data_IF_264776784306
#
_entry.id   IF_264776784306
#
_cell.length_a   1.000
_cell.length_b   1.000
_cell.length_c   1.000
_cell.angle_alpha   90.00
_cell.angle_beta   90.00
_cell.angle_gamma   90.00
#
_symmetry.space_group_name_H-M   'P 1'
#
loop_
_entity.id
_entity.type
_entity.pdbx_description
1 polymer ?
#
# COMPACT_ATOMS: atom_id res chain seq x y z
N UNK A 1 -11.03 -11.58 15.75
CA UNK A 1 -10.14 -12.17 15.16
C UNK A 1 -9.21 -10.49 15.21
N UNK A 2 -8.24 -10.48 14.81
CA UNK A 2 -7.32 -9.21 14.54
C UNK A 2 -6.53 -9.85 13.62
N UNK A 3 -6.48 -9.10 12.21
CA UNK A 3 -5.67 -9.13 10.87
C UNK A 3 -4.62 -7.74 11.12
N UNK A 4 -3.55 -8.47 11.35
CA UNK A 4 -2.25 -7.49 11.76
C UNK A 4 -1.32 -7.03 10.11
N UNK A 5 -1.02 -6.33 9.44
CA UNK A 5 -0.86 -5.78 8.67
C UNK A 5 0.82 -5.19 9.34
N UNK A 6 1.62 -5.35 8.89
CA UNK A 6 3.24 -5.48 8.74
C UNK A 6 3.76 -5.21 7.27
N UNK A 7 4.39 -3.27 7.51
CA UNK A 7 4.86 -2.57 6.63
C UNK A 7 6.16 -3.07 6.43
N UNK A 8 6.84 -3.89 4.89
CA UNK A 8 8.18 -3.75 5.21
C UNK A 8 8.10 -3.75 3.16
N UNK A 9 9.52 -3.55 3.12
CA UNK A 9 9.29 -3.28 1.63
C UNK A 9 10.73 -4.05 1.01
N UNK A 10 10.91 -5.16 1.14
CA UNK A 10 11.89 -6.50 0.55
C UNK A 10 13.05 -6.49 1.74
N UNK A 11 14.29 -7.05 1.46
CA UNK A 11 15.59 -7.40 2.12
C UNK A 11 15.84 -6.12 2.77
N UNK A 12 17.25 -5.89 3.42
CA UNK A 12 16.94 -5.05 4.49
C UNK A 12 17.71 -3.60 3.58
N UNK A 13 18.83 -4.13 2.61
CA UNK A 13 19.22 -2.61 2.15
C UNK A 13 18.01 -2.27 1.14
N UNK A 14 17.11 -2.92 0.67
CA UNK A 14 16.01 -1.90 -0.18
C UNK A 14 15.23 -1.76 0.77
N UNK A 15 14.69 -1.98 1.78
CA UNK A 15 13.55 -0.91 2.97
C UNK A 15 14.37 -0.26 3.39
N UNK A 16 15.82 -0.30 4.11
CA UNK A 16 15.73 0.82 4.42
C UNK A 16 16.65 1.74 3.70
N UNK A 17 16.45 1.53 2.38
CA UNK A 17 16.82 2.90 1.31
C UNK A 17 15.91 3.60 1.79
N UNK A 18 14.89 3.54 2.17
CA UNK A 18 13.41 4.37 2.13
C UNK A 18 12.74 4.84 3.94
N UNK A 19 12.98 3.92 3.94
CA UNK A 19 11.87 3.49 5.84
C UNK A 19 13.61 3.46 6.40
N UNK A 20 13.13 4.86 7.26
CA UNK A 20 14.22 5.04 8.57
C UNK A 20 13.62 6.12 9.83
N UNK A 21 14.29 5.41 10.80
CA UNK A 21 13.67 6.65 11.90
C UNK A 21 13.90 8.33 11.89
N UNK A 22 13.46 8.94 12.55
CA UNK A 22 13.85 9.84 12.51
C UNK A 22 15.34 10.50 12.59
N UNK A 23 16.09 9.32 13.53
CA UNK A 23 17.46 9.46 13.59
C UNK A 23 18.10 9.02 11.94
N UNK A 24 17.46 8.71 11.21
CA UNK A 24 18.09 8.26 9.43
C UNK A 24 18.66 6.61 9.87
N UNK A 25 18.27 5.86 10.73
CA UNK A 25 18.58 4.41 10.94
C UNK A 25 17.59 3.70 10.45
N UNK A 26 17.96 2.20 9.52
CA UNK A 26 17.39 1.85 9.14
C UNK A 26 15.69 0.63 10.01
N UNK A 27 14.95 0.84 9.37
CA UNK A 27 13.73 -0.28 10.52
C UNK A 27 13.92 -1.54 10.02
N UNK A 28 14.29 -2.28 8.79
CA UNK A 28 14.05 -3.76 8.63
C UNK A 28 14.23 -4.71 9.91
N UNK A 29 15.61 -4.31 10.90
CA UNK A 29 15.89 -5.37 11.85
C UNK A 29 14.94 -5.01 12.52
N UNK A 30 14.20 -4.22 13.04
CA UNK A 30 13.13 -4.10 14.19
C UNK A 30 11.89 -4.59 13.68
N UNK A 31 11.18 -4.29 11.91
CA UNK A 31 10.27 -4.66 11.79
C UNK A 31 10.13 -6.09 11.75
N UNK A 32 11.89 -6.99 11.18
CA UNK A 32 11.80 -8.40 11.02
C UNK A 32 11.52 -8.87 12.75
N UNK A 33 12.13 -8.21 14.05
CA UNK A 33 12.01 -8.84 14.95
C UNK A 33 10.43 -8.91 15.72
N UNK A 34 9.49 -7.54 15.00
CA UNK A 34 8.29 -8.08 15.02
C UNK A 34 7.07 -9.10 14.25
N UNK A 35 7.68 -8.99 13.10
CA UNK A 35 7.08 -10.38 12.52
C UNK A 35 7.63 -11.45 13.04
N UNK A 36 8.54 -11.68 13.53
CA UNK A 36 9.41 -12.93 14.26
C UNK A 36 8.14 -13.74 15.53
N UNK A 37 8.19 -12.16 16.12
CA UNK A 37 7.18 -12.36 17.21
C UNK A 37 6.10 -12.68 17.16
N UNK A 38 5.02 -12.24 16.09
CA UNK A 38 3.65 -12.64 15.70
C UNK A 38 3.73 -14.23 15.14
N UNK A 39 4.46 -14.05 14.36
CA UNK A 39 4.64 -15.85 14.18
C UNK A 39 5.06 -16.72 15.53
N UNK A 40 6.05 -16.53 16.20
CA UNK A 40 5.76 -17.27 17.53
C UNK A 40 4.82 -17.13 18.50
N UNK A 41 4.33 -16.25 18.23
CA UNK A 41 2.36 -16.56 19.11
C UNK A 41 1.23 -16.68 18.23
N UNK A 42 1.99 -17.61 16.66
CA UNK A 42 0.33 -17.76 16.00
C UNK A 42 -0.22 -16.53 15.31
N UNK A 43 0.45 -15.57 15.67
CA UNK A 43 -0.91 -14.60 14.99
C UNK A 43 -0.79 -14.53 13.38
N UNK A 44 -1.69 -14.55 12.72
CA UNK A 44 -1.53 -13.94 11.38
C UNK A 44 -1.33 -12.81 10.77
N UNK A 45 -0.29 -12.62 9.70
CA UNK A 45 -0.17 -11.43 9.47
C UNK A 45 0.14 -11.38 7.93
N UNK A 46 -0.05 -9.89 7.18
CA UNK A 46 -0.23 -9.70 5.93
C UNK A 46 0.87 -8.54 5.84
N UNK A 47 1.89 -9.18 5.06
CA UNK A 47 2.82 -8.16 4.41
C UNK A 47 2.55 -7.12 3.19
N UNK A 48 2.35 -5.81 3.74
CA UNK A 48 1.98 -4.58 3.08
C UNK A 48 3.83 -4.03 2.54
N UNK A 49 3.52 -3.52 1.05
CA UNK A 49 4.99 -3.44 0.58
C UNK A 49 4.51 -2.56 -0.53
N UNK A 50 5.29 -1.39 -0.16
CA UNK A 50 5.57 -0.05 -1.33
C UNK A 50 6.32 -0.63 -2.49
N UNK A 51 5.90 -0.94 -3.57
CA UNK A 51 6.37 -0.95 -4.86
C UNK A 51 6.97 0.90 -5.51
N UNK A 52 8.33 0.58 -5.20
CA UNK A 52 9.12 1.98 -5.58
C UNK A 52 10.36 1.64 -6.65
N UNK A 53 10.72 2.62 -7.20
CA UNK A 53 11.83 2.94 -8.17
C UNK A 53 13.25 1.75 -8.10
N UNK A 54 13.40 1.13 -6.63
CA UNK A 54 14.54 0.31 -6.58
C UNK A 54 13.72 -1.03 -6.99
N UNK A 55 12.51 -1.82 -6.08
CA UNK A 55 12.42 -2.82 -5.76
C UNK A 55 11.12 -3.29 -7.09
N UNK A 56 10.84 -2.17 -7.97
CA UNK A 56 10.44 -2.63 -8.87
C UNK A 56 11.23 -3.06 -10.00
N UNK A 57 12.29 -3.31 -10.17
CA UNK A 57 13.32 -3.80 -10.99
C UNK A 57 13.95 -5.30 -10.79
N UNK A 58 13.54 -5.63 -9.59
CA UNK A 58 13.94 -7.09 -9.33
C UNK A 58 12.92 -7.77 -8.73
N UNK A 59 11.63 -8.09 -9.43
CA UNK A 59 10.62 -8.52 -8.61
C UNK A 59 10.18 -9.73 -8.22
N UNK A 60 11.51 -10.71 -8.95
CA UNK A 60 11.23 -12.10 -8.24
C UNK A 60 12.22 -12.09 -6.65
N UNK A 61 13.05 -11.65 -6.84
CA UNK A 61 13.77 -11.14 -5.52
C UNK A 61 12.85 -10.88 -4.96
N UNK A 62 12.59 -9.48 -4.96
CA UNK A 62 11.24 -9.26 -3.79
C UNK A 62 10.11 -9.88 -3.59
N UNK A 63 9.47 -10.95 -4.48
CA UNK A 63 8.74 -12.02 -4.12
C UNK A 63 9.00 -12.99 -3.38
N UNK A 64 10.24 -13.67 -3.46
CA UNK A 64 11.18 -14.78 -2.65
C UNK A 64 10.98 -14.17 -1.28
N UNK A 65 11.68 -13.01 -1.17
CA UNK A 65 11.96 -12.52 0.07
C UNK A 65 10.71 -12.85 1.14
N UNK A 66 9.48 -12.42 0.59
CA UNK A 66 8.60 -12.43 1.16
C UNK A 66 7.84 -14.01 1.58
N UNK A 67 8.31 -14.86 0.54
CA UNK A 67 7.95 -16.15 1.14
C UNK A 67 9.16 -16.64 1.84
N UNK A 68 10.54 -16.62 2.21
CA UNK A 68 11.33 -16.75 2.83
C UNK A 68 11.06 -16.41 4.24
N UNK A 69 10.78 -14.83 4.45
CA UNK A 69 10.45 -14.49 5.12
C UNK A 69 8.63 -14.97 6.35
N UNK A 70 8.01 -15.89 5.40
CA UNK A 70 7.10 -16.61 5.97
C UNK A 70 5.55 -15.42 5.73
N UNK A 71 5.90 -14.62 4.92
CA UNK A 71 4.55 -13.99 4.67
C UNK A 71 4.13 -15.18 3.63
N UNK A 72 2.55 -15.39 4.44
CA UNK A 72 1.58 -15.89 3.37
C UNK A 72 0.52 -14.97 2.84
N UNK A 73 0.23 -14.01 3.47
CA UNK A 73 -0.26 -12.84 2.56
C UNK A 73 -0.07 -11.73 2.50
N UNK A 74 0.22 -11.32 0.95
CA UNK A 74 1.16 -10.10 0.37
C UNK A 74 0.21 -9.11 -0.15
N UNK A 75 0.36 -7.97 0.12
CA UNK A 75 -0.18 -6.92 -0.52
C UNK A 75 1.07 -5.48 -1.06
N UNK A 76 0.93 -5.35 -2.43
CA UNK A 76 1.51 -4.71 -3.18
C UNK A 76 0.96 -3.08 -3.37
N UNK A 77 1.50 -2.29 -3.14
CA UNK A 77 1.38 -0.91 -3.34
C UNK A 77 1.92 -0.55 -3.99
N UNK A 78 1.65 -0.01 -5.01
CA UNK A 78 3.22 1.24 -6.31
C UNK A 78 2.64 2.70 -5.65
N UNK A 79 4.05 3.23 -5.41
CA UNK A 79 3.92 4.39 -5.10
C UNK A 79 3.79 5.54 -6.41
N UNK A 80 3.08 6.17 -6.55
CA UNK A 80 3.02 7.19 -7.51
C UNK A 80 2.55 9.11 -6.64
N UNK A 81 3.95 9.60 -6.81
CA UNK A 81 3.25 10.48 -6.28
C UNK A 81 3.51 12.07 -6.79
N UNK A 82 2.69 12.37 -6.93
CA UNK A 82 2.71 13.79 -8.03
C UNK A 82 3.26 14.97 -7.10
N UNK A 83 3.78 15.44 -7.74
CA UNK A 83 4.40 16.82 -6.90
C UNK A 83 4.43 17.94 -7.70
N UNK A 84 3.84 19.25 -7.03
CA UNK A 84 4.21 20.42 -7.33
C UNK A 84 4.93 21.35 -6.22
N UNK A 85 5.74 22.37 -6.95
CA UNK A 85 7.03 22.76 -6.46
C UNK A 85 6.00 24.43 -6.17
N UNK A 86 5.98 25.08 -4.88
CA UNK A 86 6.27 26.39 -4.58
C UNK A 86 7.06 26.90 -4.52
N UNK A 87 7.00 28.14 -3.79
CA UNK A 87 8.37 29.21 -2.78
C UNK A 87 8.82 28.26 -1.70
N UNK A 88 8.00 27.35 -0.83
CA UNK A 88 8.29 26.88 0.39
C UNK A 88 8.89 25.44 0.30
N UNK A 89 9.10 24.94 -0.95
CA UNK A 89 9.32 23.77 -1.45
C UNK A 89 8.42 22.72 -2.45
N UNK A 90 8.36 21.42 -2.00
CA UNK A 90 7.73 20.33 -2.85
C UNK A 90 6.83 19.71 -2.08
N UNK A 91 5.55 19.66 -2.54
CA UNK A 91 4.29 19.16 -2.23
C UNK A 91 3.62 18.28 -2.73
N UNK A 92 2.97 17.33 -2.28
CA UNK A 92 2.40 16.01 -2.65
C UNK A 92 1.06 17.14 -3.48
N UNK A 93 0.67 17.30 -4.66
CA UNK A 93 -0.62 17.65 -5.39
C UNK A 93 -2.10 16.83 -5.21
N UNK A 94 -2.51 17.45 -4.69
CA UNK A 94 -4.05 17.02 -5.35
C UNK A 94 -4.64 16.58 -6.23
N UNK A 95 -5.46 15.49 -6.40
CA UNK A 95 -6.02 14.97 -8.03
C UNK A 95 -6.74 16.01 -8.33
N UNK A 96 -6.90 17.06 -8.22
CA UNK A 96 -8.03 18.01 -8.95
C UNK A 96 -6.96 19.28 -9.28
N UNK A 97 -5.71 19.68 -9.02
CA UNK A 97 -4.11 20.26 -9.54
C UNK A 97 -4.12 19.54 -10.78
N UNK A 98 -4.09 20.46 -11.62
CA UNK A 98 -3.61 20.49 -13.38
C UNK A 98 -1.90 20.31 -13.00
N UNK A 99 -1.24 20.38 -14.39
CA UNK A 99 -0.11 20.45 -14.98
C UNK A 99 0.55 22.00 -14.79
N UNK A 100 1.75 22.07 -14.67
CA UNK A 100 2.98 21.06 -14.32
C UNK A 100 2.55 20.54 -12.92
N UNK A 101 2.65 18.90 -13.56
CA UNK A 101 3.12 18.30 -11.94
C UNK A 101 4.54 17.35 -12.26
N UNK A 102 5.22 17.39 -11.52
CA UNK A 102 6.47 16.27 -11.56
C UNK A 102 6.32 14.88 -10.73
N UNK A 103 6.68 13.30 -10.75
CA UNK A 103 6.60 12.72 -10.01
C UNK A 103 7.28 12.46 -8.94
N UNK A 104 7.81 12.06 -7.80
CA UNK A 104 8.78 11.90 -6.99
C UNK A 104 9.93 10.71 -7.94
N UNK A 105 10.47 11.24 -7.44
CA UNK A 105 11.78 10.31 -7.95
C UNK A 105 11.53 8.55 -7.31
N UNK A 106 10.97 8.49 -6.04
CA UNK A 106 10.71 7.61 -5.54
C UNK A 106 9.11 6.72 -6.59
N UNK A 107 8.42 7.25 -7.42
CA UNK A 107 7.37 6.87 -8.07
C UNK A 107 7.93 5.99 -9.42
N UNK A 108 7.02 5.24 -9.50
CA UNK A 108 6.88 3.57 -10.51
C UNK A 108 6.09 4.43 -12.07
N UNK A 109 6.15 3.62 -13.10
CA UNK A 109 5.64 4.03 -14.21
C UNK A 109 4.40 2.62 -14.57
N UNK A 110 3.82 3.21 -15.20
CA UNK A 110 2.66 1.99 -15.50
C UNK A 110 3.25 0.68 -16.05
N UNK A 111 4.19 1.57 -16.91
CA UNK A 111 5.08 -0.04 -17.39
C UNK A 111 5.59 -0.92 -16.98
N UNK A 112 6.39 -0.49 -15.95
CA UNK A 112 7.73 -0.97 -14.58
C UNK A 112 6.37 -1.77 -13.66
N UNK A 113 5.12 -1.28 -13.16
CA UNK A 113 4.34 -1.64 -12.58
C UNK A 113 3.93 -2.94 -13.28
N UNK A 114 3.66 -2.72 -14.71
CA UNK A 114 2.43 -4.11 -15.43
C UNK A 114 3.30 -5.01 -15.62
N UNK A 115 5.25 -4.69 -15.14
CA UNK A 115 5.78 -5.64 -16.05
C UNK A 115 6.20 -6.21 -14.43
N UNK A 116 6.27 -5.38 -12.99
CA UNK A 116 6.40 -6.37 -12.17
C UNK A 116 5.36 -7.78 -11.73
N UNK A 117 3.96 -6.92 -12.20
CA UNK A 117 3.18 -8.00 -11.52
C UNK A 117 2.94 -9.12 -12.74
N UNK A 118 3.37 -8.84 -13.96
CA UNK A 118 3.00 -9.97 -15.01
C UNK A 118 4.32 -11.35 -14.27
N UNK A 119 5.52 -10.76 -14.12
CA UNK A 119 7.41 -11.23 -13.17
C UNK A 119 6.11 -12.24 -12.17
N UNK A 120 6.05 -11.55 -11.28
CA UNK A 120 5.66 -12.55 -10.36
C UNK A 120 4.11 -13.11 -10.34
N UNK A 121 3.07 -13.16 -10.91
CA UNK A 121 2.25 -13.32 -11.76
C UNK A 121 2.60 -15.26 -12.04
N UNK A 122 3.29 -14.89 -12.97
CA UNK A 122 3.68 -16.14 -13.53
C UNK A 122 4.58 -17.23 -12.64
N UNK A 123 5.58 -16.79 -11.87
CA UNK A 123 6.00 -17.11 -10.89
C UNK A 123 4.81 -18.18 -9.96
N UNK A 124 3.99 -17.09 -9.02
CA UNK A 124 3.07 -17.29 -8.52
C UNK A 124 2.06 -18.89 -8.77
N UNK A 125 1.64 -18.41 -10.18
CA UNK A 125 0.51 -19.43 -10.63
C UNK A 125 1.08 -20.63 -10.64
N UNK A 126 2.45 -20.90 -10.91
CA UNK A 126 2.91 -21.93 -11.23
C UNK A 126 3.47 -22.80 -10.17
N UNK A 127 3.43 -21.99 -8.49
CA UNK A 127 4.06 -22.75 -7.80
C UNK A 127 3.26 -22.49 -6.40
N UNK A 128 2.18 -21.19 -6.15
CA UNK A 128 1.94 -20.70 -5.15
C UNK A 128 0.57 -20.75 -4.86
N UNK A 129 0.04 -20.73 -5.94
CA UNK A 129 -1.18 -20.61 -5.89
C UNK A 129 -2.21 -21.65 -4.78
N UNK A 130 -3.42 -20.76 -3.93
CA UNK A 130 -3.43 -21.85 -2.44
C UNK A 130 -2.82 -21.94 -1.46
N UNK A 131 -1.20 -21.44 -1.44
CA UNK A 131 -0.25 -21.30 -0.45
C UNK A 131 -0.20 -20.01 0.15
N UNK A 132 0.43 -18.73 -1.32
CA UNK A 132 0.87 -17.74 -0.91
C UNK A 132 -0.60 -17.04 -1.83
N UNK A 133 -0.79 -16.18 -1.02
CA UNK A 133 -1.93 -14.70 -1.42
C UNK A 133 -1.39 -13.72 -1.56
N UNK A 134 -1.41 -13.69 -3.00
CA UNK A 134 -1.17 -11.79 -3.88
C UNK A 134 -2.49 -11.52 -3.81
N UNK A 135 -2.85 -10.16 -2.70
CA UNK A 135 -4.18 -9.29 -2.85
C UNK A 135 -4.83 -8.84 -4.13
N UNK A 136 -3.78 -8.33 -5.03
CA UNK A 136 -4.38 -8.10 -6.36
C UNK A 136 -4.28 -9.05 -7.63
N UNK A 137 -4.05 -10.30 -7.14
CA UNK A 137 -4.10 -11.29 -8.45
C UNK A 137 -5.21 -12.49 -7.54
N UNK A 138 -5.30 -12.47 -6.04
CA UNK A 138 -6.95 -12.97 -5.97
C UNK A 138 -8.06 -12.24 -6.20
N UNK A 139 -7.72 -10.88 -6.07
CA UNK A 139 -8.76 -10.04 -6.39
C UNK A 139 -9.40 -10.29 -7.82
N UNK A 140 -8.45 -9.98 -8.69
CA UNK A 140 -8.35 -10.31 -10.02
C UNK A 140 -9.53 -11.55 -10.77
N UNK A 141 -8.74 -12.97 -9.94
CA UNK A 141 -9.21 -14.12 -9.89
C UNK A 141 -10.60 -13.94 -9.64
N UNK A 142 -11.29 -13.49 -8.41
CA UNK A 142 -12.14 -13.77 -8.12
C UNK A 142 -13.10 -12.82 -8.76
N UNK A 143 -12.90 -11.98 -9.54
CA UNK A 143 -13.55 -11.03 -10.46
C UNK A 143 -14.21 -11.55 -11.65
N UNK A 144 -13.20 -12.35 -12.28
CA UNK A 144 -12.93 -13.46 -13.68
C UNK A 144 -13.84 -14.55 -13.22
N UNK A 145 -14.52 -14.84 -11.79
CA UNK A 145 -15.01 -15.99 -11.41
C UNK A 145 -16.51 -15.15 -10.94
N UNK A 146 -17.11 -14.20 -11.44
CA UNK A 146 -18.28 -13.38 -10.97
C UNK A 146 -18.43 -12.89 -9.64
N UNK A 147 -17.33 -12.93 -8.65
CA UNK A 147 -17.46 -12.66 -7.53
C UNK A 147 -17.13 -11.17 -7.62
N UNK A 148 -17.55 -10.31 -6.60
CA UNK A 148 -17.61 -8.85 -6.26
C UNK A 148 -16.19 -8.74 -5.75
N UNK A 149 -14.90 -7.80 -6.73
CA UNK A 149 -13.61 -7.67 -5.65
C UNK A 149 -13.76 -6.87 -4.67
N UNK A 150 -12.37 -7.52 -4.15
CA UNK A 150 -12.06 -7.18 -2.82
C UNK A 150 -11.79 -6.10 -2.61
N UNK A 151 -11.30 -5.12 -3.48
CA UNK A 151 -10.09 -4.08 -3.67
C UNK A 151 -11.15 -3.16 -4.14
N UNK A 152 -11.57 -1.52 -3.56
CA UNK A 152 -12.69 -0.94 -4.38
C UNK A 152 -11.73 0.00 -5.58
N UNK A 153 -10.88 -0.28 -5.82
CA UNK A 153 -10.23 0.02 -7.15
C UNK A 153 -10.69 -0.48 -8.25
N UNK A 154 -11.15 -1.88 -8.20
CA UNK A 154 -11.26 -2.81 -8.89
C UNK A 154 -12.95 -2.64 -9.33
N UNK A 155 -13.83 -2.15 -8.32
CA UNK A 155 -15.40 -2.65 -7.96
C UNK A 155 -16.05 -0.76 -9.18
N UNK A 156 -17.25 -1.13 -9.19
CA UNK A 156 -17.78 -0.33 -10.32
C UNK A 156 -17.78 0.94 -9.66
N UNK A 157 -17.97 0.73 -8.42
CA UNK A 157 -18.26 2.13 -7.34
C UNK A 157 -17.26 1.88 -6.43
N UNK A 158 -16.84 3.20 -5.88
CA UNK A 158 -16.14 3.77 -4.50
C UNK A 158 -17.09 2.64 -3.62
N UNK A 159 -16.36 2.37 -2.37
CA UNK A 159 -16.61 1.52 -1.27
C UNK A 159 -16.91 2.96 -0.43
N UNK A 160 -17.76 3.14 0.91
CA UNK A 160 -17.84 4.28 1.93
C UNK A 160 -16.59 3.43 2.75
N UNK A 161 -15.64 3.97 2.45
CA UNK A 161 -14.25 3.76 3.24
C UNK A 161 -13.17 4.98 4.17
N UNK A 162 -14.49 6.06 4.72
CA UNK A 162 -13.58 7.25 5.08
C UNK A 162 -12.26 7.02 6.03
N UNK A 163 -12.01 7.84 5.68
CA UNK A 163 -10.41 8.00 6.58
C UNK A 163 -10.66 8.87 7.78
N UNK A 164 -9.98 9.05 8.90
CA UNK A 164 -9.28 10.32 10.15
C UNK A 164 -8.50 10.16 10.23
N UNK A 165 -7.96 11.56 10.00
CA UNK A 165 -6.64 11.90 10.25
C UNK A 165 -6.47 12.38 12.31
N UNK A 166 -5.02 12.04 13.11
CA UNK A 166 -5.04 12.55 14.10
C UNK A 166 -6.00 13.83 15.15
N UNK A 167 -6.00 14.61 14.01
CA UNK A 167 -6.92 15.88 14.09
C UNK A 167 -8.19 15.81 14.32
N UNK A 168 -8.73 14.32 14.37
CA UNK A 168 -10.34 14.34 13.98
C UNK A 168 -10.95 14.73 12.63
N UNK A 169 -10.16 15.52 11.84
CA UNK A 169 -10.42 15.35 10.38
C UNK A 169 -10.74 14.35 10.02
N UNK A 170 -12.17 14.20 9.24
CA UNK A 170 -12.24 13.03 8.41
C UNK A 170 -12.60 13.19 6.78
N UNK A 171 -11.68 12.69 5.99
CA UNK A 171 -12.02 12.59 4.72
C UNK A 171 -13.01 11.42 3.93
N UNK A 172 -13.17 11.67 2.62
CA UNK A 172 -13.42 10.11 1.77
C UNK A 172 -13.17 9.27 1.54
N UNK A 173 -11.92 8.92 1.56
CA UNK A 173 -11.00 8.09 1.77
C UNK A 173 -9.63 8.09 2.04
N UNK A 174 -8.60 6.95 2.26
CA UNK A 174 -7.08 7.32 2.47
C UNK A 174 -6.24 7.72 0.92
N UNK A 175 -7.04 7.48 0.03
CA UNK A 175 -6.26 8.56 -1.49
C UNK A 175 -6.73 10.05 -1.48
N UNK A 176 -7.76 10.35 -0.36
CA UNK A 176 -7.95 11.87 -0.63
C UNK A 176 -8.14 12.64 0.26
N UNK A 177 -6.75 12.10 0.76
CA UNK A 177 -6.93 13.04 2.08
C UNK A 177 -5.90 14.68 2.07
N UNK A 178 -7.12 15.20 1.17
CA UNK A 178 -6.62 16.47 0.83
C UNK A 178 -7.89 17.64 1.65
N UNK A 179 -7.72 19.24 1.37
CA UNK A 179 -8.85 19.93 2.28
C UNK A 179 -10.36 19.55 1.33
N UNK A 180 -10.02 19.62 0.02
CA UNK A 180 -11.58 20.00 -0.87
C UNK A 180 -12.18 18.58 -0.56
N UNK A 181 -11.86 17.24 -0.35
CA UNK A 181 -12.49 15.88 0.64
C UNK A 181 -12.24 15.67 1.46
N UNK A 182 -12.50 16.58 2.41
CA UNK A 182 -12.41 16.87 4.02
C UNK A 182 -14.52 16.68 3.93
N UNK A 183 -14.54 15.75 5.11
CA UNK A 183 -16.13 15.55 4.96
C UNK A 183 -16.83 16.14 6.43
N UNK A 184 -15.65 16.16 7.19
CA UNK A 184 -15.84 16.81 8.61
C UNK A 184 -15.17 16.82 9.88
N UNK A 185 -15.24 16.81 10.83
CA UNK A 185 -14.29 16.69 12.08
C UNK A 185 -15.04 15.83 13.21
N UNK A 186 -14.57 14.94 13.55
CA UNK A 186 -15.38 14.29 15.09
C UNK A 186 -15.14 15.25 16.05
N UNK A 187 -14.42 15.73 16.35
CA UNK A 187 -14.53 17.14 17.51
C UNK A 187 -15.83 17.65 17.90
N UNK A 188 -16.27 18.11 16.15
CA UNK A 188 -17.64 18.95 16.31
C UNK A 188 -18.82 18.28 15.77
N UNK A 189 -18.50 17.34 15.35
CA UNK A 189 -19.87 16.34 14.64
C UNK A 189 -19.90 14.95 15.03
N UNK A 190 -20.71 14.02 15.11
CA UNK A 190 -20.69 12.77 14.91
C UNK A 190 -20.19 11.90 13.62
N UNK A 191 -19.91 10.80 13.72
CA UNK A 191 -19.53 10.03 12.70
C UNK A 191 -20.88 10.11 11.81
N UNK A 192 -21.61 9.54 12.14
CA UNK A 192 -23.15 9.47 11.25
C UNK A 192 -23.29 10.73 10.33
N UNK A 193 -23.49 11.80 11.15
CA UNK A 193 -23.64 13.30 10.51
C UNK A 193 -22.75 13.66 9.42
N UNK A 194 -21.38 13.03 9.69
CA UNK A 194 -20.69 13.49 8.89
C UNK A 194 -20.42 12.24 7.44
N UNK A 195 -20.98 11.41 7.55
CA UNK A 195 -21.10 10.05 6.55
C UNK A 195 -22.41 10.30 5.95
N UNK A 196 -23.38 10.84 6.28
CA UNK A 196 -25.00 10.81 5.92
C UNK A 196 -25.27 11.88 5.42
N UNK A 197 -24.43 12.82 4.68
CA UNK A 197 -24.53 13.91 3.95
C UNK A 197 -24.64 13.57 2.33
#
# INVERSE_FOLDING_TARGET
>A
NILVGVSIDGPEDVHDTYRHTVQQRGTHSQVMRGIRTLMRHGVEWNAMAVVNDINVKEPLEFYHFFKEIGARYIQFTPIVERLYTHADGRHLASPIEGDPLALSPMSITPDDWGQFLITIFDEWVRHDVGETFVQLFDATLAGWMGVPPSICSMAATCGHAPVMEWNGDVFVCDHYVFPEFKLGNMKQQNLKEIIDR
#
